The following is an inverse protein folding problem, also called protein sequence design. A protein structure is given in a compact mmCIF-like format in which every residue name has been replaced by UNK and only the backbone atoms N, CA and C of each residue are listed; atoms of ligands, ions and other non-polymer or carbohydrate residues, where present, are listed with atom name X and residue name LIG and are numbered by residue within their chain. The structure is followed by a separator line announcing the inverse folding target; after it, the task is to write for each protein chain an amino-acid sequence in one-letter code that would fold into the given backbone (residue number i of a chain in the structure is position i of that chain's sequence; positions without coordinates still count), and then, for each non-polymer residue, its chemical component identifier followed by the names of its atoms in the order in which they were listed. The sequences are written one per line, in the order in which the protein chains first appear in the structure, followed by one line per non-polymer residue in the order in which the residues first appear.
data_IF_809555315482
#
_entry.id   IF_809555315482
#
_cell.length_a   1.000
_cell.length_b   1.000
_cell.length_c   1.000
_cell.angle_alpha   90.00
_cell.angle_beta   90.00
_cell.angle_gamma   90.00
#
_symmetry.space_group_name_H-M   'P 1'
#
loop_
_entity.id
_entity.type
_entity.pdbx_description
1 polymer ?
#
# COMPACT_ATOMS: atom_id res chain seq x y z
N UNK A 1 -11.35 40.07 89.82
CA UNK A 1 -11.85 39.49 90.92
C UNK A 1 -12.44 38.04 90.86
N UNK A 2 -11.98 37.05 91.79
CA UNK A 2 -12.36 36.00 92.06
C UNK A 2 -13.25 34.60 91.02
N UNK A 3 -12.14 33.14 91.03
CA UNK A 3 -11.77 32.35 91.89
C UNK A 3 -11.55 31.14 91.65
N UNK A 4 -10.64 30.60 92.50
CA UNK A 4 -9.70 29.46 91.89
C UNK A 4 -10.71 28.17 92.44
N UNK A 5 -10.85 27.41 92.11
CA UNK A 5 -11.75 25.92 92.12
C UNK A 5 -10.70 25.07 92.05
N UNK A 6 -10.35 23.96 93.22
CA UNK A 6 -10.29 22.76 93.44
C UNK A 6 -10.23 21.65 92.38
N UNK A 7 -8.76 21.24 92.28
CA UNK A 7 -8.86 19.81 91.86
C UNK A 7 -9.57 18.95 92.69
N UNK A 8 -9.90 17.72 91.62
CA UNK A 8 -10.30 16.48 92.28
C UNK A 8 -9.87 15.57 91.19
N UNK A 9 -9.17 14.64 91.66
CA UNK A 9 -8.72 13.51 91.01
C UNK A 9 -9.87 12.26 90.76
N UNK A 10 -10.15 12.10 89.49
CA UNK A 10 -11.35 11.31 89.56
C UNK A 10 -10.57 10.11 88.43
N UNK A 11 -10.25 8.45 89.30
CA UNK A 11 -9.74 7.73 88.37
C UNK A 11 -11.00 7.16 87.51
N UNK A 12 -9.47 6.73 86.51
CA UNK A 12 -10.08 6.42 85.07
C UNK A 12 -9.99 4.62 84.74
N UNK A 13 -10.71 3.89 85.11
CA UNK A 13 -10.72 2.37 84.77
C UNK A 13 -10.34 2.48 83.53
N UNK A 14 -9.36 1.54 82.29
CA UNK A 14 -8.90 1.54 81.78
C UNK A 14 -9.95 -0.05 80.79
N UNK A 15 -11.17 -0.06 80.63
CA UNK A 15 -11.09 -1.65 79.93
C UNK A 15 -11.06 -1.62 78.71
N UNK A 16 -9.90 -3.07 78.91
CA UNK A 16 -9.43 -3.13 77.66
C UNK A 16 -10.52 -4.01 76.87
N UNK A 17 -10.89 -2.90 76.03
CA UNK A 17 -11.36 -3.35 74.58
C UNK A 17 -10.53 -4.88 73.35
N UNK A 18 -10.66 -6.07 73.75
CA UNK A 18 -10.26 -6.49 72.27
C UNK A 18 -10.68 -6.20 71.20
N UNK A 19 -9.90 -5.22 70.49
CA UNK A 19 -10.21 -5.57 68.96
C UNK A 19 -9.78 -6.79 68.41
N UNK A 20 -10.91 -7.80 68.25
CA UNK A 20 -10.58 -8.84 66.89
C UNK A 20 -10.74 -7.90 65.86
N UNK A 21 -9.40 -8.27 64.84
CA UNK A 21 -9.30 -7.65 63.68
C UNK A 21 -9.99 -8.95 63.24
N UNK A 22 -11.11 -8.45 62.12
CA UNK A 22 -11.91 -9.74 61.40
C UNK A 22 -10.76 -10.54 60.68
N UNK A 23 -10.79 -11.76 60.16
CA UNK A 23 -9.78 -12.44 59.36
C UNK A 23 -9.81 -11.88 58.07
N UNK A 24 -8.24 -11.80 57.28
CA UNK A 24 -8.72 -11.53 56.11
C UNK A 24 -9.48 -12.21 55.21
N UNK A 25 -10.47 -11.48 54.11
CA UNK A 25 -11.05 -12.13 53.53
C UNK A 25 -10.23 -12.61 52.04
N UNK A 26 -10.10 -13.75 52.31
CA UNK A 26 -9.22 -14.64 51.18
C UNK A 26 -10.21 -14.09 50.07
N UNK A 27 -9.95 -13.81 49.15
CA UNK A 27 -10.24 -12.84 47.94
C UNK A 27 -10.41 -14.71 46.98
N UNK A 28 -11.58 -15.34 46.16
CA UNK A 28 -11.63 -16.20 45.41
C UNK A 28 -10.40 -16.62 44.34
N UNK A 29 -9.57 -17.59 44.23
CA UNK A 29 -8.51 -17.03 43.04
C UNK A 29 -8.71 -16.38 41.56
N UNK A 30 -8.33 -15.86 41.55
CA UNK A 30 -8.92 -14.88 40.14
C UNK A 30 -9.38 -16.15 38.74
N UNK A 31 -10.18 -16.24 38.48
CA UNK A 31 -10.64 -17.05 37.67
C UNK A 31 -9.56 -16.94 36.28
N UNK A 32 -9.31 -18.24 35.95
CA UNK A 32 -8.34 -18.48 34.73
C UNK A 32 -8.37 -17.23 33.52
N UNK A 33 -7.90 -16.83 32.93
CA UNK A 33 -8.30 -15.99 31.87
C UNK A 33 -8.85 -16.65 30.36
N UNK A 34 -9.65 -16.27 29.92
CA UNK A 34 -10.32 -17.65 29.10
C UNK A 34 -8.97 -17.76 27.54
N UNK A 35 -8.73 -18.84 27.59
CA UNK A 35 -7.96 -19.54 26.42
C UNK A 35 -8.46 -19.22 24.87
N UNK A 36 -7.95 -18.65 24.37
CA UNK A 36 -8.02 -18.67 22.81
C UNK A 36 -7.73 -20.14 21.91
N UNK A 37 -8.70 -20.95 21.93
CA UNK A 37 -8.87 -22.09 21.15
C UNK A 37 -8.32 -21.96 19.37
N UNK A 38 -8.95 -20.78 18.93
CA UNK A 38 -9.06 -20.94 17.65
C UNK A 38 -7.61 -20.27 17.17
N UNK A 39 -7.05 -19.23 17.26
CA UNK A 39 -5.78 -18.50 17.27
C UNK A 39 -4.77 -19.31 17.97
N UNK A 40 -3.46 -19.63 17.59
CA UNK A 40 -2.08 -20.34 18.36
C UNK A 40 -2.59 -18.73 19.24
N UNK A 41 -1.77 -18.75 20.31
CA UNK A 41 -1.07 -17.48 21.14
C UNK A 41 0.20 -16.69 20.44
N UNK A 42 0.97 -17.85 19.86
CA UNK A 42 1.87 -17.67 18.69
C UNK A 42 1.75 -16.72 18.02
N UNK A 43 0.86 -17.15 17.11
CA UNK A 43 0.08 -16.14 15.81
C UNK A 43 -0.11 -15.06 16.38
N UNK A 44 -0.95 -15.05 17.45
CA UNK A 44 -1.82 -13.85 18.02
C UNK A 44 -0.26 -12.25 18.24
N UNK A 45 0.78 -13.04 19.18
CA UNK A 45 1.92 -12.43 19.99
C UNK A 45 2.62 -11.89 18.63
N UNK A 46 2.80 -12.80 17.81
CA UNK A 46 3.71 -12.34 16.32
C UNK A 46 3.13 -11.39 15.60
N UNK A 47 1.57 -11.19 15.50
CA UNK A 47 1.29 -9.91 14.42
C UNK A 47 1.27 -8.82 15.76
N UNK A 48 0.95 -9.23 17.10
CA UNK A 48 0.86 -7.90 17.47
C UNK A 48 2.44 -7.01 17.62
N UNK A 49 3.55 -7.87 17.74
CA UNK A 49 4.67 -7.59 17.56
C UNK A 49 5.27 -6.95 15.82
N UNK A 50 4.65 -6.87 15.09
CA UNK A 50 4.48 -6.59 13.79
C UNK A 50 3.37 -5.46 13.62
N UNK A 51 2.09 -5.14 14.11
CA UNK A 51 1.15 -4.38 14.28
C UNK A 51 1.52 -3.34 15.29
N UNK A 52 2.73 -2.28 15.22
CA UNK A 52 2.80 -1.67 16.36
C UNK A 52 2.25 -0.60 16.26
N UNK A 53 1.83 0.15 15.29
CA UNK A 53 0.99 1.35 15.57
C UNK A 53 -0.60 1.29 15.42
N UNK A 54 -1.11 1.66 16.19
CA UNK A 54 -2.50 2.18 16.34
C UNK A 54 -3.00 2.66 15.53
N UNK A 55 -4.18 2.85 14.49
CA UNK A 55 -5.01 3.31 13.82
C UNK A 55 -6.06 5.01 14.36
N UNK A 56 -5.42 5.17 15.53
CA UNK A 56 -6.13 6.61 16.08
C UNK A 56 -6.14 7.76 16.34
N UNK A 57 -5.08 8.11 15.33
CA UNK A 57 -4.75 9.65 14.90
C UNK A 57 -4.20 9.81 13.71
N UNK A 58 -3.47 11.11 13.58
CA UNK A 58 -3.40 11.66 12.07
C UNK A 58 -1.62 10.89 12.12
N UNK A 59 -1.62 9.95 11.50
CA UNK A 59 -0.18 9.79 11.61
C UNK A 59 0.87 9.88 10.24
N UNK A 60 2.25 9.75 10.54
CA UNK A 60 3.28 10.32 9.10
C UNK A 60 3.27 9.32 8.66
N UNK A 61 3.11 9.21 7.17
CA UNK A 61 4.33 8.50 6.50
C UNK A 61 5.21 8.81 5.05
N UNK A 62 5.87 7.65 5.19
CA UNK A 62 7.23 8.12 4.75
C UNK A 62 7.15 7.24 3.36
N UNK A 63 7.46 8.03 2.31
CA UNK A 63 7.47 7.47 0.55
C UNK A 63 8.54 7.80 0.59
N UNK A 64 9.94 7.10 0.16
CA UNK A 64 10.72 7.11 -1.03
C UNK A 64 10.59 7.17 -2.33
N UNK A 65 10.58 7.51 -2.48
CA UNK A 65 10.53 7.55 -4.23
C UNK A 65 11.64 7.32 -5.67
N UNK A 66 11.87 6.72 -6.22
CA UNK A 66 12.39 6.89 -7.53
C UNK A 66 11.41 7.38 -8.96
N UNK A 67 12.19 8.56 -9.75
CA UNK A 67 11.67 8.95 -10.37
C UNK A 67 12.32 9.02 -11.98
N UNK A 68 11.67 8.72 -12.96
CA UNK A 68 12.80 9.30 -14.18
C UNK A 68 11.64 10.60 -14.59
N UNK A 69 11.13 11.33 -14.06
CA UNK A 69 10.00 12.47 -14.51
C UNK A 69 11.36 14.07 -14.59
N UNK A 70 11.33 14.15 -15.46
CA UNK A 70 11.95 15.48 -15.39
C UNK A 70 11.41 16.74 -14.48
N UNK A 71 12.68 16.77 -14.03
CA UNK A 71 12.71 18.14 -12.86
C UNK A 71 12.35 19.32 -13.54
N UNK A 72 11.30 20.34 -13.07
CA UNK A 72 10.47 21.46 -13.47
C UNK A 72 11.56 22.04 -12.22
N UNK A 73 12.44 23.27 -12.47
CA UNK A 73 12.94 24.00 -11.12
C UNK A 73 14.13 23.58 -10.36
N UNK A 74 13.39 23.82 -9.06
CA UNK A 74 14.38 22.64 -8.42
C UNK A 74 13.34 21.23 -7.74
N UNK A 75 13.88 20.44 -7.37
CA UNK A 75 13.37 19.67 -6.73
C UNK A 75 13.19 19.64 -5.19
N UNK A 76 12.48 20.67 -4.82
CA UNK A 76 12.12 21.34 -3.65
C UNK A 76 11.20 20.78 -3.06
N UNK A 77 10.06 19.97 -3.98
CA UNK A 77 8.56 19.87 -3.40
C UNK A 77 8.49 18.33 -4.01
N UNK A 78 7.51 17.99 -3.05
CA UNK A 78 6.81 16.85 -3.36
C UNK A 78 5.37 16.60 -3.84
N UNK A 79 5.55 17.81 -5.56
CA UNK A 79 4.26 17.73 -5.86
C UNK A 79 4.96 18.22 -7.41
N UNK A 80 3.39 18.71 -8.32
CA UNK A 80 4.03 18.66 -9.38
C UNK A 80 4.83 19.60 -10.26
N UNK A 81 5.05 20.59 -9.24
CA UNK A 81 5.81 22.08 -9.54
C UNK A 81 7.40 21.68 -9.39
N UNK A 82 7.44 20.43 -9.00
CA UNK A 82 8.55 19.78 -8.94
C UNK A 82 9.28 18.64 -9.89
N UNK A 83 8.35 18.00 -10.60
CA UNK A 83 8.48 16.56 -11.53
C UNK A 83 7.37 17.11 -12.48
N UNK A 84 7.36 16.61 -13.35
CA UNK A 84 6.61 17.10 -14.63
C UNK A 84 5.81 15.76 -14.60
N UNK A 85 5.14 15.86 -16.41
CA UNK A 85 4.70 14.58 -17.57
C UNK A 85 5.62 14.73 -18.97
N UNK A 86 7.15 15.19 -18.43
CA UNK A 86 7.78 14.79 -19.50
C UNK A 86 9.30 13.94 -19.09
N UNK A 87 9.60 12.70 -19.96
CA UNK A 87 10.64 12.22 -19.09
C UNK A 87 11.98 12.57 -19.41
N UNK A 88 12.98 12.04 -18.22
CA UNK A 88 14.52 12.01 -18.34
C UNK A 88 14.44 10.65 -18.44
N UNK A 89 16.24 10.69 -19.15
CA UNK A 89 16.54 9.24 -18.83
C UNK A 89 17.30 8.98 -17.87
N UNK A 90 17.42 10.17 -16.80
CA UNK A 90 18.36 9.78 -15.26
C UNK A 90 17.09 9.35 -14.49
N UNK A 91 17.25 8.62 -13.20
CA UNK A 91 16.46 8.44 -12.28
C UNK A 91 17.22 9.65 -11.36
N UNK A 92 16.33 10.36 -10.26
CA UNK A 92 16.36 11.34 -9.47
C UNK A 92 15.48 10.38 -7.98
N UNK A 93 15.95 10.34 -6.87
CA UNK A 93 15.43 9.63 -5.44
C UNK A 93 14.87 10.57 -4.83
N UNK A 94 14.40 10.51 -4.05
CA UNK A 94 14.27 11.42 -2.71
C UNK A 94 13.05 10.77 -1.26
N UNK A 95 12.33 10.99 -0.69
CA UNK A 95 11.83 11.29 0.43
C UNK A 95 10.79 11.99 0.45
N UNK A 96 9.44 11.58 0.43
CA UNK A 96 8.18 12.85 1.07
C UNK A 96 7.73 11.99 2.23
N UNK A 97 7.44 12.93 3.19
CA UNK A 97 6.90 12.97 4.41
C UNK A 97 5.39 13.01 4.39
N UNK A 98 4.43 12.93 4.81
CA UNK A 98 2.75 12.72 4.66
C UNK A 98 2.36 12.63 5.96
N UNK A 99 1.33 13.77 6.10
CA UNK A 99 0.41 13.17 6.85
C UNK A 99 -0.92 12.17 6.48
N UNK A 100 -0.92 11.41 7.32
CA UNK A 100 -3.26 10.45 6.81
C UNK A 100 -3.70 11.21 7.65
N UNK A 101 -4.84 11.48 7.04
CA UNK A 101 -6.02 12.15 7.98
C UNK A 101 -6.31 11.22 9.01
N UNK A 102 -6.77 12.09 9.87
CA UNK A 102 -7.83 11.54 10.99
C UNK A 102 -8.63 10.83 10.54
N UNK A 103 -9.75 11.78 9.69
CA UNK A 103 -10.80 11.02 8.85
C UNK A 103 -10.56 10.14 8.15
N UNK A 104 -9.86 9.70 7.87
CA UNK A 104 -8.93 8.84 6.72
C UNK A 104 -10.36 7.47 6.47
N UNK A 105 -11.13 7.59 5.74
CA UNK A 105 -12.18 6.20 5.08
C UNK A 105 -10.47 5.27 4.06
N UNK A 106 -10.55 4.30 4.81
CA UNK A 106 -9.42 3.16 4.06
C UNK A 106 -9.85 2.55 2.25
N UNK A 107 -8.99 3.08 1.38
CA UNK A 107 -9.31 3.24 0.36
C UNK A 107 -9.47 4.85 -0.75
N UNK A 108 -10.03 5.58 0.37
CA UNK A 108 -10.10 6.97 -0.46
C UNK A 108 -8.85 7.43 -0.39
N UNK A 109 -8.94 8.43 -1.32
CA UNK A 109 -7.71 9.35 -1.73
C UNK A 109 -8.45 10.84 -1.21
N UNK A 110 -8.25 11.30 -0.49
CA UNK A 110 -8.36 12.83 0.21
C UNK A 110 -7.33 13.65 -0.02
N UNK A 111 -7.19 14.18 -1.16
CA UNK A 111 -5.98 15.19 -1.92
C UNK A 111 -7.38 16.41 -2.05
N UNK A 112 -6.02 17.19 -1.43
CA UNK A 112 -6.73 18.94 -1.87
C UNK A 112 -5.72 19.93 -2.26
N UNK A 113 -6.06 20.96 -3.27
CA UNK A 113 -4.78 22.24 -3.77
C UNK A 113 -5.16 23.26 -2.77
N UNK A 114 -5.84 23.29 -2.23
CA UNK A 114 -5.79 24.42 -1.01
C UNK A 114 -5.13 24.14 0.06
N UNK A 115 -3.82 24.61 0.31
CA UNK A 115 -2.42 24.62 1.16
C UNK A 115 -3.07 24.75 2.51
N UNK A 116 -4.10 25.21 2.59
CA UNK A 116 -5.28 25.40 4.01
C UNK A 116 -5.99 24.49 4.17
N UNK A 117 -6.11 23.37 3.48
CA UNK A 117 -7.12 22.37 3.54
C UNK A 117 -6.78 21.74 4.86
N UNK A 118 -7.63 21.38 5.75
CA UNK A 118 -7.46 20.75 6.93
C UNK A 118 -6.63 19.28 7.13
N UNK A 119 -5.63 19.37 7.55
CA UNK A 119 -4.97 17.85 7.65
C UNK A 119 -5.54 16.78 8.52
N UNK A 120 -6.68 17.13 8.85
CA UNK A 120 -7.54 15.66 9.77
C UNK A 120 -8.45 15.18 8.27
N UNK A 121 -8.73 15.56 7.38
CA UNK A 121 -9.34 15.64 6.13
C UNK A 121 -8.93 15.31 5.00
N UNK A 122 -7.73 15.46 5.01
CA UNK A 122 -6.90 15.44 3.09
C UNK A 122 -5.14 15.09 3.71
N UNK A 123 -4.62 14.34 2.92
CA UNK A 123 -3.51 13.84 2.85
C UNK A 123 -2.74 15.18 2.26
N UNK A 124 -1.36 15.10 2.96
CA UNK A 124 -0.71 16.68 2.93
C UNK A 124 1.09 16.28 2.82
N UNK A 125 1.60 16.98 1.99
CA UNK A 125 3.18 16.73 2.39
C UNK A 125 3.35 17.97 3.39
N UNK A 126 4.28 17.12 4.14
CA UNK A 126 4.96 17.71 5.43
C UNK A 126 6.17 17.78 5.16
N UNK A 127 7.33 17.56 4.65
CA UNK A 127 8.70 18.12 4.30
C UNK A 127 8.73 16.50 2.98
N UNK A 128 9.78 16.74 2.31
CA UNK A 128 10.54 16.59 0.91
C UNK A 128 12.36 16.87 1.83
N UNK A 129 12.57 15.38 1.21
CA UNK A 129 14.14 15.56 1.00
C UNK A 129 14.96 14.67 -0.53
N UNK A 130 15.44 15.14 -1.24
CA UNK A 130 15.68 14.80 -2.36
C UNK A 130 17.36 13.79 -1.57
N UNK A 131 16.88 12.65 -2.24
CA UNK A 131 18.52 11.47 -2.01
C UNK A 131 19.34 11.28 -2.86
N UNK A 132 20.34 10.64 -3.01
CA UNK A 132 21.28 9.93 -3.88
C UNK A 132 20.71 8.65 -4.02
N UNK A 133 21.17 8.13 -4.92
CA UNK A 133 20.79 6.88 -5.06
C UNK A 133 21.73 5.50 -3.56
N UNK A 134 22.61 6.31 -3.40
CA UNK A 134 23.77 5.55 -1.95
C UNK A 134 22.64 6.10 -0.90
N UNK A 135 22.30 7.14 -0.79
CA UNK A 135 21.55 7.86 0.24
C UNK A 135 20.15 6.91 0.62
N UNK A 136 19.33 6.37 -0.73
CA UNK A 136 18.19 5.45 -0.69
C UNK A 136 18.79 4.54 -0.57
N UNK A 137 19.95 3.61 -1.17
CA UNK A 137 19.91 2.01 -0.58
C UNK A 137 20.25 1.89 0.81
N UNK A 138 20.97 3.21 1.36
CA UNK A 138 21.50 2.72 2.66
C UNK A 138 20.36 3.04 3.44
N UNK A 139 18.93 3.84 3.78
CA UNK A 139 17.40 3.95 3.76
C UNK A 139 17.33 2.65 3.59
N UNK A 140 16.93 1.55 2.98
CA UNK A 140 16.73 0.67 2.91
C UNK A 140 17.03 -0.32 3.25
N UNK A 141 18.03 -0.76 3.56
CA UNK A 141 19.06 -1.51 4.25
C UNK A 141 19.21 -0.86 5.99
N UNK A 142 18.85 0.15 6.62
CA UNK A 142 18.84 0.27 7.37
C UNK A 142 17.55 -0.01 8.26
N UNK A 143 16.87 -0.70 7.78
CA UNK A 143 15.41 -1.25 8.23
C UNK A 143 15.61 -2.84 8.59
N UNK A 144 16.63 -3.65 7.67
CA UNK A 144 16.71 -5.33 8.21
C UNK A 144 16.60 -5.96 9.42
N UNK A 145 16.48 -7.28 9.04
CA UNK A 145 15.35 -7.47 8.08
C UNK A 145 14.20 -7.43 7.95
N UNK A 146 13.73 -6.52 6.37
CA UNK A 146 12.55 -6.30 6.42
C UNK A 146 12.38 -6.58 4.93
N UNK A 147 10.88 -6.48 5.05
CA UNK A 147 10.39 -6.46 3.36
C UNK A 147 10.17 -5.14 2.96
N UNK A 148 10.46 -4.57 1.78
CA UNK A 148 9.76 -3.59 0.52
C UNK A 148 8.72 -3.72 -0.16
N UNK A 149 7.90 -2.70 -0.15
CA UNK A 149 6.75 -2.52 -0.98
C UNK A 149 7.16 -1.54 -1.72
N UNK A 150 7.49 -1.67 -3.21
CA UNK A 150 7.42 -1.17 -4.78
C UNK A 150 5.92 -0.97 -5.35
N UNK A 151 5.38 0.36 -5.31
CA UNK A 151 4.48 0.61 -6.10
C UNK A 151 4.75 1.36 -7.63
N UNK A 152 3.54 1.19 -8.21
CA UNK A 152 4.44 1.45 -9.64
C UNK A 152 2.55 1.59 -10.50
N UNK A 153 2.38 3.47 -10.46
CA UNK A 153 1.15 3.69 -10.57
C UNK A 153 0.64 3.63 -12.01
N UNK A 154 -0.48 3.89 -12.75
CA UNK A 154 -1.34 3.98 -13.75
C UNK A 154 -1.13 5.40 -14.69
N UNK A 155 -1.86 4.90 -15.23
CA UNK A 155 -2.24 6.42 -16.39
C UNK A 155 -2.78 7.59 -15.83
N UNK A 156 -2.15 8.78 -16.33
CA UNK A 156 -2.67 9.71 -16.06
C UNK A 156 -2.82 10.31 -14.53
N UNK A 157 -1.73 9.96 -13.81
CA UNK A 157 -1.44 10.17 -12.22
C UNK A 157 -0.19 11.23 -11.86
N UNK A 158 -0.67 12.49 -11.93
CA UNK A 158 0.21 13.39 -11.64
C UNK A 158 1.58 13.31 -10.21
N UNK A 159 2.80 13.57 -10.41
CA UNK A 159 3.41 13.01 -9.33
C UNK A 159 2.85 13.11 -7.97
N UNK A 160 2.30 14.31 -7.43
CA UNK A 160 1.36 14.62 -6.00
C UNK A 160 0.79 13.47 -5.65
N UNK A 161 -0.22 13.22 -6.46
CA UNK A 161 -1.37 12.15 -6.37
C UNK A 161 -0.79 11.06 -6.33
N UNK A 162 0.49 10.17 -7.56
CA UNK A 162 1.15 9.28 -7.16
C UNK A 162 1.53 8.84 -5.90
N UNK A 163 2.34 10.09 -4.85
CA UNK A 163 3.18 9.90 -3.86
C UNK A 163 2.03 9.75 -2.65
N UNK A 164 0.73 10.63 -2.95
CA UNK A 164 0.07 10.08 -1.67
C UNK A 164 -0.90 8.93 -1.91
N UNK A 165 -0.95 8.58 -3.00
CA UNK A 165 -1.45 6.87 -3.02
C UNK A 165 -0.51 5.87 -2.28
N UNK A 166 0.60 6.21 -2.74
CA UNK A 166 1.48 5.34 -1.96
C UNK A 166 1.62 5.31 -0.76
N UNK A 167 1.34 7.05 -0.24
CA UNK A 167 0.85 6.73 1.26
C UNK A 167 -0.43 6.04 1.92
N UNK A 168 -1.25 6.32 0.96
CA UNK A 168 -2.20 5.46 1.62
C UNK A 168 -2.61 4.25 1.41
N UNK A 169 -1.28 3.50 0.59
CA UNK A 169 -1.90 2.02 -0.17
C UNK A 169 -0.42 1.30 1.47
N UNK A 170 0.67 2.23 1.92
CA UNK A 170 1.53 1.84 3.19
C UNK A 170 0.81 1.97 4.16
N UNK A 171 -0.09 3.27 4.80
CA UNK A 171 -1.25 3.29 5.47
C UNK A 171 -2.03 1.97 5.92
N UNK A 172 -2.89 2.06 4.70
CA UNK A 172 -4.46 1.21 5.44
C UNK A 172 -3.45 -0.58 4.83
N UNK A 173 -2.60 -0.78 4.63
CA UNK A 173 -2.06 -2.45 4.49
C UNK A 173 -1.19 -1.96 6.27
N UNK A 174 -1.08 -1.72 6.39
CA UNK A 174 -0.12 -1.08 7.98
C UNK A 174 1.27 -1.66 7.30
N UNK A 175 1.62 -1.66 6.13
CA UNK A 175 2.58 -2.27 6.00
C UNK A 175 4.08 -1.87 6.60
N UNK A 176 4.84 -2.64 7.18
CA UNK A 176 5.64 -1.99 8.46
C UNK A 176 7.48 -1.74 7.78
N UNK A 177 7.29 -2.55 6.44
CA UNK A 177 8.49 -2.12 5.96
C UNK A 177 9.18 -0.64 5.14
N UNK A 178 10.08 -0.68 4.43
CA UNK A 178 9.84 0.70 3.70
C UNK A 178 8.60 0.77 2.48
N UNK A 179 8.18 1.83 2.03
CA UNK A 179 7.60 2.01 0.80
C UNK A 179 8.17 2.80 -0.12
N UNK A 180 8.18 2.48 -1.51
CA UNK A 180 9.14 3.20 -2.36
C UNK A 180 7.89 2.93 -3.60
N UNK A 181 7.60 4.45 -4.19
CA UNK A 181 6.71 4.62 -5.70
C UNK A 181 8.01 4.78 -6.28
N UNK A 182 7.77 4.06 -7.40
CA UNK A 182 8.49 4.28 -8.33
C UNK A 182 7.31 4.94 -9.56
N UNK A 183 7.77 6.31 -10.13
CA UNK A 183 6.72 6.86 -10.82
C UNK A 183 7.32 7.24 -12.17
N UNK A 184 6.94 7.56 -12.78
CA UNK A 184 7.20 7.59 -14.56
C UNK A 184 5.77 8.70 -14.57
N UNK A 185 6.29 9.20 -15.78
CA UNK A 185 5.91 10.66 -16.64
C UNK A 185 4.30 10.20 -16.73
N UNK A 186 3.75 9.90 -15.93
CA UNK A 186 1.94 9.66 -16.29
C UNK A 186 1.50 11.12 -15.76
N UNK A 187 0.02 11.73 -17.05
CA UNK A 187 -0.47 12.65 -16.34
C UNK A 187 -0.86 13.63 -18.13
N UNK A 188 -1.34 14.47 -17.92
CA UNK A 188 -2.00 15.31 -19.23
C UNK A 188 -0.99 16.12 -18.82
N UNK A 189 -0.62 16.39 -20.47
CA UNK A 189 0.11 17.72 -20.40
C UNK A 189 -0.20 19.33 -19.92
N UNK A 190 0.44 20.40 -19.83
CA UNK A 190 0.33 21.25 -19.13
C UNK A 190 -0.70 22.33 -20.39
N UNK A 191 -0.45 21.69 -21.58
CA UNK A 191 -1.49 22.79 -22.63
C UNK A 191 -2.58 22.71 -22.44
N UNK A 192 -3.26 23.75 -22.45
CA UNK A 192 -4.90 23.82 -22.25
C UNK A 192 -5.53 22.70 -23.30
N UNK A 193 -5.10 22.74 -24.57
CA UNK A 193 -6.02 21.32 -25.43
C UNK A 193 -6.20 20.30 -25.64
N UNK A 194 -4.54 19.73 -24.53
CA UNK A 194 -3.97 18.63 -24.97
C UNK A 194 -4.81 18.17 -23.40
N UNK A 195 -5.39 18.73 -22.60
CA UNK A 195 -6.72 18.48 -21.60
C UNK A 195 -7.77 18.34 -21.70
N UNK A 196 -7.97 18.59 -22.74
CA UNK A 196 -9.09 18.32 -23.50
C UNK A 196 -9.29 17.29 -24.29
N UNK A 197 -8.17 16.30 -24.59
CA UNK A 197 -8.62 15.25 -25.76
C UNK A 197 -7.52 14.37 -24.71
N UNK A 198 -8.22 13.39 -24.45
CA UNK A 198 -7.86 11.92 -23.08
C UNK A 198 -6.76 10.78 -24.38
N UNK A 199 -7.32 11.15 -25.32
CA UNK A 199 -6.13 10.12 -26.62
C UNK A 199 -5.60 10.86 -26.48
N UNK A 200 -4.92 12.42 -26.83
CA UNK A 200 -3.80 12.56 -26.76
C UNK A 200 -2.82 12.27 -25.41
N UNK A 201 -3.31 12.65 -24.21
CA UNK A 201 -2.76 12.07 -23.12
C UNK A 201 -2.43 10.53 -22.95
N UNK A 202 -3.72 10.01 -23.25
CA UNK A 202 -2.91 7.83 -23.86
C UNK A 202 -1.88 7.91 -24.73
N UNK A 203 -1.54 8.82 -25.56
CA UNK A 203 -0.49 8.47 -26.80
C UNK A 203 0.84 9.09 -25.63
N UNK A 204 0.62 10.03 -24.99
CA UNK A 204 2.06 10.62 -24.60
C UNK A 204 2.17 9.66 -23.40
N UNK A 205 0.97 8.90 -22.34
CA UNK A 205 1.33 8.39 -21.37
C UNK A 205 1.99 7.07 -21.75
N UNK A 206 1.45 6.64 -22.69
CA UNK A 206 1.91 5.03 -23.59
C UNK A 206 3.58 4.90 -24.02
N UNK A 207 4.41 6.36 -24.71
CA UNK A 207 5.27 6.98 -25.05
C UNK A 207 5.92 7.01 -24.00
N UNK A 208 5.87 7.58 -22.70
CA UNK A 208 6.24 7.49 -21.59
C UNK A 208 6.68 6.38 -20.98
N UNK A 209 5.59 5.67 -21.03
CA UNK A 209 5.47 4.50 -20.56
C UNK A 209 6.61 3.45 -20.73
N UNK A 210 6.96 3.22 -22.40
CA UNK A 210 8.16 2.80 -22.80
C UNK A 210 9.47 3.15 -22.81
N UNK A 211 9.82 4.53 -22.51
CA UNK A 211 11.12 5.48 -21.68
C UNK A 211 11.05 4.85 -20.46
N UNK A 212 10.23 4.54 -19.84
CA UNK A 212 10.19 4.38 -18.05
C UNK A 212 10.73 2.64 -17.97
N UNK A 213 10.58 1.91 -18.86
CA UNK A 213 10.99 0.57 -19.01
C UNK A 213 12.35 0.14 -18.19
N UNK A 214 13.76 1.18 -18.94
CA UNK A 214 14.69 1.26 -18.77
C UNK A 214 14.94 1.41 -17.21
N UNK A 215 14.53 2.75 -17.51
CA UNK A 215 14.53 3.70 -15.82
C UNK A 215 14.25 2.15 -14.45
N UNK A 216 13.03 1.86 -14.91
CA UNK A 216 12.74 0.89 -13.33
C UNK A 216 13.69 -0.56 -13.74
N UNK A 217 13.65 -0.96 -14.80
CA UNK A 217 14.51 -2.04 -14.69
C UNK A 217 16.19 -1.82 -14.13
N UNK A 218 16.19 -0.62 -14.60
CA UNK A 218 17.49 -0.26 -13.28
C UNK A 218 17.45 -0.12 -11.88
N UNK A 219 16.33 0.36 -11.54
CA UNK A 219 16.38 0.64 -10.13
C UNK A 219 15.48 -0.87 -9.91
N UNK A 220 15.30 -2.02 -10.29
CA UNK A 220 14.62 -3.05 -9.75
C UNK A 220 15.83 -3.81 -9.09
N UNK A 221 17.37 -3.82 -10.50
CA UNK A 221 18.29 -4.50 -9.59
C UNK A 221 18.75 -3.70 -8.57
N UNK A 222 19.15 -2.41 -8.51
CA UNK A 222 19.50 -1.55 -7.16
C UNK A 222 18.86 -2.03 -6.19
N UNK A 223 17.31 -2.71 -6.18
CA UNK A 223 16.65 -3.66 -5.16
C UNK A 223 16.89 -4.72 -5.07
N UNK A 224 17.19 -5.20 -5.86
CA UNK A 224 17.74 -6.74 -5.60
C UNK A 224 18.70 -6.75 -5.10
N UNK A 225 20.25 -5.63 -5.15
CA UNK A 225 21.00 -5.71 -4.57
C UNK A 225 21.12 -5.38 -3.28
N UNK A 226 20.10 -5.10 -2.46
CA UNK A 226 20.06 -4.61 -1.16
C UNK A 226 19.96 -5.70 0.00
N UNK A 227 19.84 -6.93 -0.68
CA UNK A 227 19.09 -8.11 -0.09
C UNK A 227 18.05 -8.13 0.73
N UNK A 228 16.63 -6.93 0.28
CA UNK A 228 15.71 -7.27 1.10
C UNK A 228 14.74 -7.87 0.10
N UNK A 229 13.71 -8.47 0.70
CA UNK A 229 12.96 -9.16 0.16
C UNK A 229 11.84 -7.77 -0.74
N UNK A 230 11.29 -7.89 -1.77
CA UNK A 230 10.40 -6.77 -2.31
C UNK A 230 9.49 -7.51 -2.90
N UNK A 231 8.18 -6.55 -2.51
CA UNK A 231 6.83 -6.93 -2.86
C UNK A 231 6.43 -5.72 -3.73
N UNK A 232 6.24 -6.02 -5.12
CA UNK A 232 5.55 -4.93 -6.15
C UNK A 232 4.12 -5.08 -6.25
N UNK A 233 3.81 -3.94 -5.93
CA UNK A 233 2.31 -3.77 -6.23
C UNK A 233 2.33 -2.62 -7.55
N UNK A 234 1.15 -3.00 -8.32
CA UNK A 234 1.64 -2.59 -9.85
C UNK A 234 -0.44 -1.95 -10.05
N UNK A 235 -0.63 -0.96 -10.95
CA UNK A 235 -1.78 -0.47 -11.40
C UNK A 235 -1.32 -0.38 -12.75
N UNK A 236 -2.87 -0.71 -13.69
CA UNK A 236 -3.73 -0.35 -15.13
C UNK A 236 -2.07 -0.11 -16.22
N UNK A 237 -2.08 1.13 -16.81
CA UNK A 237 -1.11 1.08 -17.67
C UNK A 237 0.69 0.87 -17.19
N UNK A 238 0.84 1.27 -15.77
CA UNK A 238 1.96 0.97 -15.18
C UNK A 238 2.31 -0.42 -15.74
N UNK A 239 1.84 -1.13 -15.68
CA UNK A 239 2.29 -2.79 -16.64
C UNK A 239 3.32 -2.77 -17.32
N UNK A 240 2.37 -1.81 -18.25
CA UNK A 240 3.33 -1.55 -19.78
C UNK A 240 4.81 -1.27 -19.55
N UNK A 241 4.98 -0.63 -18.06
CA UNK A 241 6.30 -0.15 -17.56
C UNK A 241 7.15 -1.76 -16.71
N UNK A 242 6.11 -2.13 -15.80
CA UNK A 242 6.93 -3.08 -14.69
C UNK A 242 6.71 -4.32 -15.05
N UNK A 243 5.93 -4.71 -16.20
CA UNK A 243 6.29 -5.72 -16.95
C UNK A 243 7.73 -6.46 -17.33
N UNK A 244 7.86 -5.82 -18.97
CA UNK A 244 8.69 -5.52 -19.61
C UNK A 244 10.31 -5.53 -18.47
N UNK A 245 10.21 -4.03 -17.68
CA UNK A 245 11.09 -3.99 -16.99
C UNK A 245 11.66 -5.06 -16.11
N UNK A 246 10.70 -5.79 -15.25
CA UNK A 246 10.89 -7.15 -14.45
C UNK A 246 11.56 -7.90 -15.79
N UNK A 247 11.18 -8.80 -16.96
CA UNK A 247 11.43 -9.30 -17.98
C UNK A 247 13.02 -9.14 -18.31
N UNK A 248 13.23 -7.53 -18.35
CA UNK A 248 14.63 -6.85 -19.20
C UNK A 248 15.47 -7.18 -18.09
N UNK A 249 14.92 -7.03 -16.64
CA UNK A 249 16.53 -7.19 -15.23
C UNK A 249 16.26 -9.22 -15.11
N UNK A 250 15.42 -9.44 -15.70
CA UNK A 250 15.44 -11.29 -14.96
C UNK A 250 16.58 -11.76 -15.36
N UNK A 251 17.56 -11.86 -16.72
CA UNK A 251 18.76 -11.86 -16.76
C UNK A 251 19.88 -11.97 -16.07
N UNK A 252 19.67 -10.40 -14.92
CA UNK A 252 21.03 -10.43 -14.16
C UNK A 252 20.36 -10.74 -12.89
N UNK A 253 19.10 -11.36 -12.47
CA UNK A 253 19.00 -11.18 -11.36
C UNK A 253 18.10 -12.47 -11.14
N UNK A 254 18.35 -12.58 -9.42
CA UNK A 254 18.27 -14.09 -8.62
C UNK A 254 16.32 -13.92 -8.29
N UNK A 255 16.13 -14.94 -7.46
CA UNK A 255 14.65 -14.85 -6.74
C UNK A 255 14.74 -13.63 -6.02
N UNK A 256 14.07 -12.38 -6.06
CA UNK A 256 14.09 -11.16 -4.47
C UNK A 256 12.73 -10.83 -4.52
N UNK A 257 11.77 -11.18 -5.76
CA UNK A 257 10.40 -10.94 -5.08
C UNK A 257 9.64 -11.97 -4.29
N UNK A 258 9.41 -11.04 -3.43
CA UNK A 258 7.88 -12.41 -2.34
C UNK A 258 6.77 -12.38 -3.24
N UNK A 259 5.94 -11.00 -3.38
CA UNK A 259 4.70 -10.96 -3.73
C UNK A 259 4.51 -10.02 -4.91
N UNK A 260 4.44 -10.52 -6.54
CA UNK A 260 4.08 -9.52 -7.41
C UNK A 260 2.65 -9.33 -7.78
N UNK A 261 1.72 -8.15 -7.01
CA UNK A 261 0.64 -8.22 -7.62
C UNK A 261 0.26 -7.31 -8.38
N UNK A 262 -0.27 -7.74 -9.44
CA UNK A 262 -1.20 -6.96 -10.57
C UNK A 262 -2.20 -6.37 -10.89
N UNK A 263 -2.72 -5.07 -10.35
CA UNK A 263 -4.14 -4.44 -10.31
C UNK A 263 -4.44 -3.75 -12.03
N UNK A 264 -5.54 -4.23 -12.26
CA UNK A 264 -6.24 -4.34 -13.51
C UNK A 264 -5.24 -4.13 -14.78
N UNK A 265 -4.45 -5.61 -14.89
CA UNK A 265 -3.08 -5.25 -15.83
C UNK A 265 -3.32 -4.59 -17.63
N UNK A 266 -3.00 -3.36 -17.58
CA UNK A 266 -3.30 -2.55 -18.72
C UNK A 266 -2.04 -3.09 -19.46
N UNK A 267 -2.16 -4.15 -20.27
CA UNK A 267 -1.16 -5.02 -20.72
C UNK A 267 -1.54 -6.05 -21.50
N UNK A 268 -1.26 -6.45 -22.99
CA UNK A 268 -1.41 -6.88 -23.85
C UNK A 268 -1.57 -8.33 -23.50
N UNK A 269 -2.36 -9.73 -23.44
CA UNK A 269 -2.71 -10.69 -22.95
C UNK A 269 -1.43 -11.51 -23.71
N UNK A 270 -1.11 -11.13 -24.73
CA UNK A 270 -0.04 -12.12 -25.75
C UNK A 270 1.09 -11.62 -24.85
N UNK A 271 1.31 -10.13 -24.81
CA UNK A 271 2.80 -9.72 -24.72
C UNK A 271 3.15 -10.91 -22.60
N UNK A 272 2.31 -10.27 -22.01
CA UNK A 272 2.36 -10.80 -20.92
C UNK A 272 2.34 -12.37 -20.94
N UNK A 273 1.76 -12.98 -21.97
CA UNK A 273 2.28 -14.21 -21.83
C UNK A 273 3.33 -14.73 -22.18
N UNK A 274 4.15 -14.04 -23.49
CA UNK A 274 5.57 -14.07 -23.58
C UNK A 274 6.12 -13.86 -22.41
N UNK A 275 6.01 -12.73 -21.89
CA UNK A 275 6.95 -12.09 -20.87
C UNK A 275 7.35 -13.22 -19.38
N UNK A 276 5.69 -13.69 -18.85
CA UNK A 276 5.34 -14.50 -18.01
C UNK A 276 6.60 -15.86 -17.14
N UNK A 277 7.07 -15.96 -18.29
CA UNK A 277 8.33 -16.85 -17.43
C UNK A 277 9.31 -16.09 -17.37
N UNK A 278 9.60 -15.43 -17.77
CA UNK A 278 10.89 -14.63 -17.21
C UNK A 278 10.39 -13.72 -15.65
N UNK A 279 9.09 -13.28 -15.94
CA UNK A 279 8.76 -12.81 -14.55
C UNK A 279 8.28 -13.97 -13.39
N UNK A 280 7.97 -14.91 -13.63
CA UNK A 280 7.95 -16.01 -12.57
C UNK A 280 8.75 -16.78 -11.88
N UNK A 281 10.06 -16.27 -12.75
CA UNK A 281 11.17 -16.90 -11.94
C UNK A 281 11.76 -15.73 -10.94
N UNK A 282 11.53 -14.71 -10.99
CA UNK A 282 11.85 -13.55 -9.93
C UNK A 282 10.69 -13.48 -8.84
N UNK A 283 9.68 -13.92 -8.82
CA UNK A 283 8.90 -14.31 -7.61
C UNK A 283 8.34 -15.19 -7.32
N UNK A 284 8.23 -15.14 -5.76
CA UNK A 284 7.68 -16.11 -5.08
C UNK A 284 6.45 -16.59 -5.32
N UNK A 285 5.17 -15.39 -5.66
CA UNK A 285 4.11 -15.40 -6.26
C UNK A 285 3.55 -14.51 -6.66
N UNK A 286 2.72 -14.60 -7.82
CA UNK A 286 1.89 -13.63 -8.58
C UNK A 286 0.82 -14.02 -8.89
N UNK A 287 -0.05 -12.71 -8.25
CA UNK A 287 -1.59 -12.51 -8.23
C UNK A 287 -1.92 -11.34 -9.13
N UNK A 288 -2.97 -11.64 -10.31
CA UNK A 288 -3.59 -10.61 -11.01
C UNK A 288 -5.41 -10.37 -10.25
N UNK A 289 -5.23 -8.89 -10.33
CA UNK A 289 -6.41 -9.14 -10.74
C UNK A 289 -7.14 -8.05 -11.15
N UNK A 290 -8.51 -8.83 -11.66
CA UNK A 290 -8.96 -8.36 -13.16
C UNK A 290 -10.35 -8.37 -13.01
N UNK A 291 -11.15 -7.47 -14.01
CA UNK A 291 -12.46 -7.53 -14.17
C UNK A 291 -13.06 -7.21 -15.12
N UNK A 292 -14.33 -8.08 -15.75
CA UNK A 292 -15.00 -8.10 -16.70
C UNK A 292 -15.92 -7.10 -16.67
N UNK A 293 -15.89 -6.14 -15.53
CA UNK A 293 -16.39 -5.04 -15.17
C UNK A 293 -15.73 -3.59 -15.52
N UNK A 294 -14.80 -3.69 -15.83
CA UNK A 294 -13.54 -2.92 -16.00
C UNK A 294 -13.80 -1.93 -16.86
N UNK A 295 -14.64 -0.67 -16.91
CA UNK A 295 -14.50 0.38 -18.34
C UNK A 295 -13.46 0.61 -19.00
N UNK A 296 -11.96 0.79 -17.80
CA UNK A 296 -11.47 1.43 -18.18
C UNK A 296 -10.21 0.82 -19.09
N UNK A 297 -10.38 -0.74 -18.50
CA UNK A 297 -9.72 -1.76 -19.58
C UNK A 297 -10.92 -2.19 -20.63
N UNK A 298 -12.12 -2.03 -20.45
CA UNK A 298 -13.01 -1.91 -21.88
C UNK A 298 -12.38 -0.99 -23.48
N UNK A 299 -12.44 0.16 -22.46
CA UNK A 299 -11.95 0.86 -23.30
C UNK A 299 -10.81 0.94 -24.01
N UNK A 300 -9.35 0.67 -22.87
CA UNK A 300 -7.93 0.26 -23.56
C UNK A 300 -8.38 -1.13 -24.42
N UNK A 301 -8.76 -1.88 -24.29
CA UNK A 301 -8.98 -3.15 -25.05
C UNK A 301 -9.39 -2.73 -26.88
N UNK A 302 -10.73 -1.56 -26.44
CA UNK A 302 -10.92 -1.02 -27.63
C UNK A 302 -10.02 -0.24 -28.59
N UNK A 303 -9.79 0.75 -27.66
CA UNK A 303 -8.17 1.53 -28.52
C UNK A 303 -7.42 0.83 -28.83
N UNK A 304 -7.09 -0.47 -28.52
CA UNK A 304 -5.96 -0.98 -28.98
C UNK A 304 -5.85 -1.96 -29.64
N UNK A 305 -7.16 -2.37 -30.10
CA UNK A 305 -8.24 -3.37 -31.02
C UNK A 305 -7.45 -4.69 -30.32
N UNK A 306 -7.30 -5.27 -28.97
CA UNK A 306 -6.97 -6.23 -28.53
C UNK A 306 -6.61 -6.22 -27.17
N UNK A 307 -7.25 -7.86 -26.83
CA UNK A 307 -7.08 -8.12 -25.24
C UNK A 307 -6.29 -7.94 -24.26
N UNK A 308 -6.95 -7.45 -23.04
CA UNK A 308 -5.50 -7.11 -21.69
C UNK A 308 -5.68 -8.12 -20.70
N UNK A 309 -4.70 -7.97 -19.88
CA UNK A 309 -4.91 -8.72 -19.04
C UNK A 309 -5.93 -8.49 -17.87
N UNK A 310 -5.90 -7.20 -17.76
CA UNK A 310 -7.04 -6.33 -16.70
C UNK A 310 -8.63 -6.97 -17.12
N UNK A 311 -8.81 -7.61 -18.21
CA UNK A 311 -10.21 -8.51 -18.52
C UNK A 311 -10.24 -9.84 -18.43
N UNK A 312 -9.11 -10.44 -17.16
CA UNK A 312 -8.68 -12.12 -16.94
C UNK A 312 -8.86 -12.80 -17.89
N UNK A 313 -6.99 -13.22 -18.13
CA UNK A 313 -7.01 -14.46 -18.75
C UNK A 313 -5.87 -15.39 -18.36
N UNK A 314 -6.59 -16.40 -17.88
CA UNK A 314 -5.39 -17.85 -17.19
C UNK A 314 -4.66 -17.57 -17.83
N UNK A 315 -3.52 -17.98 -16.71
CA UNK A 315 -1.64 -17.84 -16.86
C UNK A 315 -2.09 -18.87 -15.89
N UNK A 316 -1.14 -20.26 -16.58
CA UNK A 316 -0.28 -21.27 -15.43
C UNK A 316 -0.26 -20.52 -14.27
N UNK A 317 0.76 -21.28 -13.48
CA UNK A 317 1.04 -20.69 -12.30
C UNK A 317 0.68 -19.52 -11.73
N UNK A 318 0.00 -18.50 -11.95
CA UNK A 318 -0.31 -17.13 -11.62
C UNK A 318 -1.91 -17.18 -11.13
N UNK A 319 -1.93 -16.54 -10.09
CA UNK A 319 -3.54 -16.65 -9.32
C UNK A 319 -4.08 -15.39 -10.07
N UNK A 320 -4.95 -15.95 -10.79
CA UNK A 320 -5.91 -14.95 -11.52
C UNK A 320 -7.34 -14.44 -10.56
N UNK A 321 -7.19 -13.52 -9.98
CA UNK A 321 -8.88 -13.05 -9.02
C UNK A 321 -9.58 -11.99 -9.78
N UNK A 322 -10.39 -12.75 -10.29
CA UNK A 322 -12.07 -11.52 -11.08
C UNK A 322 -12.46 -11.20 -9.73
N UNK A 323 -12.76 -9.93 -9.72
CA UNK A 323 -13.38 -9.23 -8.72
C UNK A 323 -14.14 -8.29 -9.33
N UNK A 324 -14.79 -8.70 -10.43
CA UNK A 324 -15.99 -8.18 -10.97
C UNK A 324 -16.74 -8.25 -10.12
N UNK A 325 -17.04 -8.83 -8.79
CA UNK A 325 -18.56 -8.80 -8.23
C UNK A 325 -18.10 -7.39 -6.93
N UNK A 326 -16.90 -7.21 -6.89
CA UNK A 326 -16.59 -5.72 -6.17
C UNK A 326 -16.45 -4.31 -7.14
N UNK A 327 -15.98 -4.40 -8.49
CA UNK A 327 -16.50 -3.94 -9.62
C UNK A 327 -17.55 -3.48 -10.20
N UNK A 328 -18.31 -2.98 -9.02
CA UNK A 328 -19.67 -2.98 -9.82
C UNK A 328 -19.69 -1.20 -9.46
N UNK A 329 -20.32 -0.61 -10.90
CA UNK A 329 -20.20 0.93 -11.09
C UNK A 329 -21.18 1.41 -10.37
N UNK A 330 -22.29 0.79 -9.74
CA UNK A 330 -22.80 0.97 -8.63
C UNK A 330 -22.57 1.46 -7.16
N UNK A 331 -21.86 1.02 -6.88
CA UNK A 331 -21.10 0.81 -5.59
C UNK A 331 -20.35 1.83 -5.11
N UNK A 332 -19.76 2.95 -5.91
CA UNK A 332 -19.45 4.15 -5.75
C UNK A 332 -18.43 4.60 -5.15
N UNK A 333 -17.73 3.62 -4.95
CA UNK A 333 -16.22 3.57 -4.51
C UNK A 333 -14.87 4.21 -5.62
N UNK A 334 -14.50 5.01 -6.63
CA UNK A 334 -13.91 5.14 -7.52
C UNK A 334 -14.31 5.08 -8.81
N UNK A 335 -15.54 5.43 -9.29
CA UNK A 335 -15.93 6.59 -10.70
C UNK A 335 -15.43 5.49 -12.28
N UNK A 336 -16.78 4.96 -12.54
CA UNK A 336 -16.02 3.82 -14.20
C UNK A 336 -15.44 2.84 -13.91
N UNK A 337 -15.62 1.80 -12.32
CA UNK A 337 -14.74 0.63 -12.27
C UNK A 337 -13.17 0.71 -12.86
N UNK A 338 -12.23 0.90 -12.16
CA UNK A 338 -11.15 1.07 -12.04
C UNK A 338 -10.37 1.44 -11.34
N UNK A 339 -10.79 2.07 -10.03
CA UNK A 339 -10.54 2.29 -8.58
C UNK A 339 -10.23 1.45 -7.82
N UNK A 340 -11.25 0.38 -7.82
CA UNK A 340 -10.75 -0.76 -6.89
C UNK A 340 -9.57 -1.37 -6.07
N UNK A 341 -8.28 -0.76 -6.87
CA UNK A 341 -7.11 -1.43 -6.31
C UNK A 341 -6.97 -1.21 -5.07
N UNK A 342 -7.11 0.07 -4.66
CA UNK A 342 -6.80 0.91 -3.58
C UNK A 342 -8.04 0.65 -2.60
N UNK A 343 -9.40 -0.40 -3.05
CA UNK A 343 -10.06 -0.40 -1.98
C UNK A 343 -10.27 -1.12 -1.09
N UNK A 344 -10.86 -0.94 -0.28
CA UNK A 344 -10.99 -2.14 1.52
C UNK A 344 -11.40 -3.75 0.68
N UNK A 345 -11.94 -3.81 -0.26
CA UNK A 345 -11.81 -5.69 -0.70
C UNK A 345 -10.51 -5.71 -1.03
N UNK A 346 -9.81 -5.09 -2.05
CA UNK A 346 -8.46 -5.71 -2.34
C UNK A 346 -7.28 -5.35 -1.56
N UNK A 347 -7.18 -4.45 -0.52
CA UNK A 347 -6.34 -4.17 0.80
C UNK A 347 -6.38 -4.95 1.28
N UNK A 348 -7.30 -5.47 1.89
CA UNK A 348 -7.90 -6.78 2.90
C UNK A 348 -7.40 -8.10 2.46
N UNK A 349 -7.20 -8.49 0.96
CA UNK A 349 -7.12 -9.56 0.17
C UNK A 349 -5.09 -9.45 -0.18
N UNK A 350 -4.77 -8.49 -0.59
CA UNK A 350 -3.13 -7.75 -0.39
C UNK A 350 -2.88 -8.05 0.56
N UNK A 351 -3.46 -7.34 2.03
CA UNK A 351 -2.99 -7.74 3.41
C UNK A 351 -2.65 -9.40 3.77
N UNK A 352 -3.66 -10.26 3.45
CA UNK A 352 -3.56 -11.32 3.47
C UNK A 352 -2.27 -12.40 2.29
N UNK A 353 -2.16 -11.36 1.54
CA UNK A 353 -1.18 -12.28 0.24
C UNK A 353 0.00 -12.04 0.63
N UNK A 354 0.32 -10.22 1.48
CA UNK A 354 1.66 -9.85 2.25
C UNK A 354 1.62 -10.96 3.71
N UNK A 355 0.54 -11.03 4.12
CA UNK A 355 1.16 -12.35 5.10
C UNK A 355 1.69 -13.82 4.84
N UNK A 356 1.58 -14.10 3.26
CA UNK A 356 2.20 -15.47 2.90
C UNK A 356 0.86 -16.59 2.56
N UNK A 357 -0.63 -15.87 2.60
CA UNK A 357 -1.61 -16.46 2.65
C UNK A 357 -1.78 -17.37 1.20
N UNK A 358 -2.09 -18.47 0.86
CA UNK A 358 -2.42 -19.03 -0.13
C UNK A 358 -4.05 -18.95 -0.57
N UNK A 359 -3.78 -18.48 -2.08
CA UNK A 359 -5.34 -17.77 -2.73
C UNK A 359 -6.57 -18.17 -2.28
N UNK A 360 -6.07 -19.86 -2.42
CA UNK A 360 -7.65 -20.62 -1.67
C UNK A 360 -7.93 -20.61 -0.49
N UNK A 361 -6.71 -19.94 0.43
CA UNK A 361 -6.83 -20.05 2.28
C UNK A 361 -7.75 -18.75 2.44
N UNK A 362 -7.26 -17.54 1.63
CA UNK A 362 -7.56 -16.46 2.02
C UNK A 362 -9.07 -15.92 1.79
N UNK A 363 -9.46 -15.19 3.38
CA UNK A 363 -10.43 -14.70 3.37
C UNK A 363 -11.44 -14.30 2.22
N UNK A 364 -12.75 -14.56 1.88
CA UNK A 364 -13.38 -13.74 0.41
C UNK A 364 -12.97 -14.55 -0.51
N UNK A 365 -11.96 -15.34 -0.71
CA UNK A 365 -11.45 -15.93 -2.00
C UNK A 365 -12.79 -17.27 -2.59
N UNK A 366 -12.91 -16.94 -3.52
CA UNK A 366 -13.90 -18.31 -3.89
C UNK A 366 -13.21 -19.27 -5.33
N UNK A 367 -12.97 -20.26 -5.10
CA UNK A 367 -12.34 -21.05 -6.28
C UNK A 367 -13.56 -20.82 -7.38
N UNK A 368 -12.92 -20.81 -8.63
CA UNK A 368 -13.36 -20.33 -9.75
C UNK A 368 -13.73 -21.95 -10.37
N UNK A 369 -15.18 -22.13 -11.12
CA UNK A 369 -15.65 -23.19 -12.44
C UNK A 369 -14.69 -23.30 -13.10
N UNK A 370 -14.69 -25.15 -13.23
CA UNK A 370 -13.64 -25.28 -14.36
C UNK A 370 -13.86 -25.06 -15.77
N UNK A 371 -12.98 -24.32 -16.49
CA UNK A 371 -12.42 -23.63 -17.27
C UNK A 371 -12.72 -22.28 -17.50
N UNK A 372 -13.02 -21.59 -16.47
CA UNK A 372 -13.13 -20.15 -16.20
C UNK A 372 -11.75 -19.91 -16.74
N UNK A 373 -12.38 -18.12 -17.41
CA UNK A 373 -10.67 -17.74 -17.61
C UNK A 373 -10.07 -17.00 -16.47
N UNK A 374 -10.31 -17.72 -15.36
CA UNK A 374 -9.74 -17.11 -13.69
C UNK A 374 -9.46 -18.35 -12.91
N UNK A 375 -8.72 -18.15 -12.00
CA UNK A 375 -8.54 -19.25 -10.63
C UNK A 375 -9.47 -19.35 -9.73
N UNK A 376 -9.90 -17.78 -9.57
CA UNK A 376 -10.69 -17.54 -8.14
C UNK A 376 -11.31 -16.19 -8.62
N UNK A 377 -12.60 -16.03 -7.31
CA UNK A 377 -13.23 -15.00 -7.19
C UNK A 377 -13.30 -14.17 -6.09
N UNK A 378 -12.84 -12.85 -5.79
CA UNK A 378 -12.86 -12.33 -4.91
C UNK A 378 -14.42 -11.54 -4.34
N UNK A 379 -15.16 -11.93 -3.63
CA UNK A 379 -16.09 -11.59 -2.65
C UNK A 379 -15.91 -10.08 -1.90
N UNK A 380 -17.46 -9.60 -2.63
CA UNK A 380 -17.54 -7.83 -1.09
C UNK A 380 -17.18 -8.48 0.11
#
# INVERSE_FOLDING_TARGET
MRQRTVFLLGALVLTAGCKTTPPPVELPPEPAAPVRRFVPTELSGRLNELLKEPFSDTGTVEVLYATNRRIKGDASACDDSSFGVEASKTVSYGLCRLNVPKLHAVGLLEVSDDPRADTHKYFRVLSQETLTEDTLVQALKARQPADVLVFVHGFNVPFREAVARAAQIAYDLKFQGPVVLFTWPAGASEGMLDKAFINRTYEANKANAANSVGPLAGFLKLLAGTGSVTHVMVHSMGHQVAVPALAQAAPTLWPFIGELILNAPDIPVKDFKTLAPKIKFLAQRITVYCSYNDNAIAASETYNKGRRMGGCALIPDVDIINVGEIDAPTLGIGGLGHGYYAGRPILTDVYQTLLGVAAEKRLFIRKAEPNSTQNFYLRP
#
